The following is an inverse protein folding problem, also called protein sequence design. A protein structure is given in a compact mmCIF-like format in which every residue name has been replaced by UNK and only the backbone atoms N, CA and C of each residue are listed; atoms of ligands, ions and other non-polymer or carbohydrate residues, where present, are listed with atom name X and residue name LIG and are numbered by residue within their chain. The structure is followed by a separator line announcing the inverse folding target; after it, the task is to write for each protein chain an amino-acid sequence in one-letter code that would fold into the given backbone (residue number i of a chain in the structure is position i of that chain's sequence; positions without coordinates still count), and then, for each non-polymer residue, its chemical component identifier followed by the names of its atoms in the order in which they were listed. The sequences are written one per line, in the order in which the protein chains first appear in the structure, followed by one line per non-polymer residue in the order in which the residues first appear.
data_IF_485709818105
#
_entry.id   IF_485709818105
#
_cell.length_a   1.000
_cell.length_b   1.000
_cell.length_c   1.000
_cell.angle_alpha   90.00
_cell.angle_beta   90.00
_cell.angle_gamma   90.00
#
_symmetry.space_group_name_H-M   'P 1'
#
loop_
_entity.id
_entity.type
_entity.pdbx_description
1 polymer ?
#
# COMPACT_ATOMS: atom_id res chain seq x y z
N UNK A 1 51.12 -5.09 -47.07
CA UNK A 1 49.37 -5.84 -46.30
C UNK A 1 49.27 -7.27 -47.55
N UNK A 2 50.23 -8.25 -47.20
CA UNK A 2 50.80 -8.88 -48.40
C UNK A 2 49.95 -10.66 -48.41
N UNK A 3 48.44 -10.87 -48.01
CA UNK A 3 47.42 -11.66 -48.33
C UNK A 3 46.12 -11.37 -48.70
N UNK A 4 45.60 -11.76 -49.85
CA UNK A 4 43.73 -11.20 -50.04
C UNK A 4 43.07 -10.86 -48.85
N UNK A 5 43.40 -11.33 -47.91
CA UNK A 5 42.53 -11.41 -46.28
C UNK A 5 41.61 -10.01 -46.65
N UNK A 6 41.82 -9.19 -47.09
CA UNK A 6 40.92 -8.01 -46.85
C UNK A 6 39.27 -8.10 -47.20
N UNK A 7 38.53 -9.21 -47.68
CA UNK A 7 37.22 -9.31 -48.04
C UNK A 7 36.96 -9.87 -46.98
N UNK A 8 38.11 -10.72 -46.45
CA UNK A 8 37.67 -11.97 -45.30
C UNK A 8 37.09 -10.42 -43.97
N UNK A 9 38.52 -9.69 -43.97
CA UNK A 9 38.89 -9.01 -42.48
C UNK A 9 37.50 -8.09 -42.56
N UNK A 10 36.80 -7.40 -43.65
CA UNK A 10 35.96 -6.43 -44.05
C UNK A 10 34.43 -7.30 -43.70
N UNK A 11 34.28 -8.44 -43.90
CA UNK A 11 33.16 -9.66 -43.67
C UNK A 11 33.12 -9.63 -42.32
N UNK A 12 34.41 -10.03 -41.50
CA UNK A 12 34.15 -9.73 -40.11
C UNK A 12 33.81 -8.59 -39.18
N UNK A 13 34.44 -7.28 -39.67
CA UNK A 13 34.03 -5.70 -38.95
C UNK A 13 32.92 -6.03 -39.48
N UNK A 14 31.84 -6.43 -40.64
CA UNK A 14 30.18 -6.01 -40.76
C UNK A 14 29.63 -7.09 -39.63
N UNK A 15 30.56 -8.19 -39.72
CA UNK A 15 29.82 -9.01 -38.62
C UNK A 15 29.76 -8.53 -37.08
N UNK A 16 31.04 -7.71 -36.60
CA UNK A 16 31.02 -7.48 -35.53
C UNK A 16 30.10 -6.02 -34.99
N UNK A 17 30.27 -5.11 -36.10
CA UNK A 17 29.17 -4.41 -36.31
C UNK A 17 27.41 -4.81 -36.30
N UNK A 18 27.29 -5.60 -36.70
CA UNK A 18 26.09 -6.27 -36.57
C UNK A 18 25.95 -6.70 -34.95
N UNK A 19 26.71 -7.34 -34.56
CA UNK A 19 26.68 -7.78 -33.51
C UNK A 19 26.75 -6.50 -32.18
N UNK A 20 27.46 -5.69 -32.34
CA UNK A 20 27.28 -4.48 -31.79
C UNK A 20 25.57 -3.61 -31.46
N UNK A 21 25.23 -3.64 -33.15
CA UNK A 21 23.54 -3.19 -33.21
C UNK A 21 23.26 -3.76 -32.29
N UNK A 22 23.27 -5.49 -32.29
CA UNK A 22 22.07 -6.46 -31.63
C UNK A 22 22.40 -6.52 -30.17
N UNK A 23 23.37 -6.08 -29.67
CA UNK A 23 23.54 -5.94 -28.15
C UNK A 23 22.63 -4.81 -28.27
N UNK A 24 23.36 -3.65 -28.21
CA UNK A 24 22.58 -2.23 -28.05
C UNK A 24 20.82 -2.99 -28.01
N UNK A 25 20.81 -3.28 -28.90
CA UNK A 25 18.68 -3.70 -29.17
C UNK A 25 18.44 -4.47 -27.87
N UNK A 26 19.47 -5.60 -27.65
CA UNK A 26 18.89 -6.12 -26.45
C UNK A 26 19.15 -5.30 -24.90
N UNK A 27 19.79 -4.71 -24.76
CA UNK A 27 19.83 -4.07 -23.68
C UNK A 27 19.32 -3.15 -23.49
N UNK A 28 18.38 -2.51 -24.58
CA UNK A 28 17.27 -1.52 -24.36
C UNK A 28 15.94 -2.62 -24.33
N UNK A 29 15.99 -3.51 -24.60
CA UNK A 29 15.08 -4.58 -24.34
C UNK A 29 14.83 -4.87 -22.87
N UNK A 30 16.27 -5.76 -22.52
CA UNK A 30 16.44 -6.09 -20.98
C UNK A 30 15.73 -4.65 -19.89
N UNK A 31 16.15 -4.00 -20.56
CA UNK A 31 15.75 -2.94 -19.41
C UNK A 31 14.45 -2.52 -18.88
N UNK A 32 13.62 -2.60 -20.25
CA UNK A 32 12.15 -1.94 -20.65
C UNK A 32 11.56 -3.64 -19.75
N UNK A 33 12.09 -4.73 -20.18
CA UNK A 33 11.59 -5.87 -20.30
C UNK A 33 11.37 -6.24 -18.35
N UNK A 34 12.66 -5.64 -18.11
CA UNK A 34 13.13 -5.43 -16.11
C UNK A 34 12.30 -4.79 -15.54
N UNK A 35 12.25 -3.85 -15.98
CA UNK A 35 10.84 -2.80 -15.34
C UNK A 35 9.63 -2.88 -15.06
N UNK A 36 9.28 -3.81 -16.28
CA UNK A 36 7.55 -4.46 -16.32
C UNK A 36 7.15 -5.41 -15.66
N UNK A 37 8.72 -6.76 -15.92
CA UNK A 37 9.13 -7.58 -14.57
C UNK A 37 8.36 -6.86 -13.20
N UNK A 38 9.63 -6.01 -13.09
CA UNK A 38 9.46 -5.18 -11.71
C UNK A 38 7.97 -4.75 -10.97
N UNK A 39 7.39 -4.00 -12.43
CA UNK A 39 5.86 -3.19 -12.06
C UNK A 39 4.83 -4.81 -11.83
N UNK A 40 5.10 -5.51 -12.74
CA UNK A 40 4.11 -6.47 -12.15
C UNK A 40 4.51 -7.46 -10.75
N UNK A 41 5.50 -7.50 -10.41
CA UNK A 41 6.09 -7.93 -9.47
C UNK A 41 5.22 -7.33 -8.11
N UNK A 42 5.49 -5.80 -8.27
CA UNK A 42 4.78 -4.89 -7.12
C UNK A 42 3.83 -5.02 -7.01
N UNK A 43 2.53 -5.45 -7.84
CA UNK A 43 1.39 -5.32 -7.43
C UNK A 43 0.73 -6.82 -6.60
N UNK A 44 1.80 -8.01 -6.90
CA UNK A 44 1.13 -9.23 -6.18
C UNK A 44 1.44 -9.09 -4.98
N UNK A 45 0.12 -9.47 -4.39
CA UNK A 45 0.18 -9.33 -2.68
C UNK A 45 1.06 -10.75 -2.02
N UNK A 46 1.01 -10.14 -0.80
CA UNK A 46 1.79 -11.25 -0.20
C UNK A 46 0.82 -12.80 0.14
N UNK A 47 2.51 -14.01 -0.03
CA UNK A 47 1.09 -14.99 -0.13
C UNK A 47 0.84 -15.51 1.93
N UNK A 48 -0.39 -16.12 1.33
CA UNK A 48 -1.01 -16.27 2.58
C UNK A 48 -0.46 -17.12 3.40
N UNK A 49 -0.06 -17.67 4.44
CA UNK A 49 -0.29 -18.44 5.55
C UNK A 49 -0.88 -19.63 5.97
N UNK A 50 -0.30 -21.23 5.79
CA UNK A 50 -1.28 -22.19 5.69
C UNK A 50 -2.18 -22.10 6.56
N UNK A 51 -2.07 -21.38 8.12
CA UNK A 51 -2.94 -21.51 9.14
C UNK A 51 -4.32 -20.46 8.54
N UNK A 52 -4.30 -19.62 8.00
CA UNK A 52 -4.94 -18.66 7.36
C UNK A 52 -6.02 -19.41 6.73
N UNK A 53 -7.11 -19.07 7.26
CA UNK A 53 -8.25 -19.85 7.03
C UNK A 53 -8.95 -19.15 5.63
N UNK A 54 -9.50 -20.20 4.44
CA UNK A 54 -10.18 -19.50 3.15
C UNK A 54 -10.94 -18.72 3.19
N UNK A 55 -10.95 -17.52 3.13
CA UNK A 55 -12.28 -16.78 2.98
C UNK A 55 -12.64 -16.10 1.94
N UNK A 56 -14.07 -15.67 1.34
CA UNK A 56 -14.22 -15.26 0.26
C UNK A 56 -14.00 -13.12 0.73
N UNK A 57 -14.90 -13.06 1.81
CA UNK A 57 -14.99 -11.87 2.70
C UNK A 57 -14.81 -11.96 4.08
N UNK A 58 -15.49 -10.49 4.73
CA UNK A 58 -15.26 -10.92 6.17
C UNK A 58 -16.07 -11.11 6.58
N UNK A 59 -17.57 -11.83 6.38
CA UNK A 59 -18.25 -12.42 6.77
C UNK A 59 -17.95 -14.10 7.12
N UNK A 60 -16.74 -14.56 6.46
CA UNK A 60 -16.32 -16.02 6.26
C UNK A 60 -14.94 -15.86 7.66
N UNK A 61 -14.88 -14.59 8.59
CA UNK A 61 -13.73 -14.71 9.43
C UNK A 61 -14.13 -14.93 10.27
N UNK A 62 -13.00 -16.18 11.05
CA UNK A 62 -13.23 -17.05 12.36
C UNK A 62 -13.16 -16.75 13.61
N UNK A 63 -14.24 -16.15 14.72
CA UNK A 63 -13.80 -15.45 15.85
C UNK A 63 -12.87 -16.43 16.17
N UNK A 64 -11.53 -16.80 17.12
CA UNK A 64 -11.02 -17.02 18.08
C UNK A 64 -11.44 -17.17 19.18
N UNK A 65 -11.14 -16.15 19.75
CA UNK A 65 -11.03 -15.78 21.20
C UNK A 65 -12.03 -14.62 21.69
N UNK A 66 -12.79 -14.40 22.45
CA UNK A 66 -13.53 -13.41 23.49
C UNK A 66 -13.51 -13.14 24.34
N UNK A 67 -13.60 -11.56 25.08
CA UNK A 67 -13.20 -11.67 26.75
C UNK A 67 -14.07 -10.72 27.03
N UNK A 68 -14.70 -10.77 28.19
CA UNK A 68 -15.79 -10.07 28.80
C UNK A 68 -16.98 -10.47 28.04
N UNK A 69 -18.36 -9.48 28.59
CA UNK A 69 -19.74 -9.80 28.27
C UNK A 69 -19.95 -8.47 27.70
N UNK A 70 -20.37 -8.05 26.64
CA UNK A 70 -20.71 -6.73 26.25
C UNK A 70 -22.16 -6.55 27.07
N UNK A 71 -22.09 -5.48 27.45
CA UNK A 71 -23.20 -4.45 28.55
C UNK A 71 -24.01 -3.89 27.35
N UNK A 72 -25.01 -4.03 27.33
CA UNK A 72 -26.36 -3.24 26.28
C UNK A 72 -26.94 -2.58 27.98
N UNK A 73 -26.97 -1.33 27.77
CA UNK A 73 -27.49 -0.60 28.99
C UNK A 73 -29.00 -0.94 28.55
N UNK A 74 -30.32 -0.47 29.73
CA UNK A 74 -31.62 -0.83 29.09
C UNK A 74 -31.90 1.23 28.97
N UNK A 75 -30.89 1.66 28.21
CA UNK A 75 -31.55 3.23 27.46
C UNK A 75 -30.75 2.98 25.77
N UNK A 76 -31.41 4.01 25.21
CA UNK A 76 -30.33 4.27 23.99
C UNK A 76 -29.16 4.89 23.81
N UNK A 77 -28.38 4.42 23.11
CA UNK A 77 -27.18 4.25 22.97
C UNK A 77 -26.84 5.59 21.82
N UNK A 78 -26.65 6.69 22.32
CA UNK A 78 -26.34 7.69 21.15
C UNK A 78 -25.07 7.13 20.39
N UNK A 79 -24.85 7.87 19.17
CA UNK A 79 -24.20 7.75 18.79
C UNK A 79 -22.76 8.96 18.83
N UNK A 80 -21.38 7.92 18.78
CA UNK A 80 -20.67 8.87 19.39
C UNK A 80 -20.02 10.21 19.50
N UNK A 81 -20.37 10.61 17.86
CA UNK A 81 -20.90 12.08 17.76
C UNK A 81 -21.18 12.85 18.51
N UNK A 82 -22.68 12.22 18.66
CA UNK A 82 -23.51 12.76 19.09
C UNK A 82 -23.21 13.25 20.71
N UNK A 83 -22.47 11.96 21.49
CA UNK A 83 -22.27 12.31 23.15
C UNK A 83 -20.56 13.44 22.86
N UNK A 84 -19.84 12.74 21.80
CA UNK A 84 -18.95 14.35 21.72
C UNK A 84 -19.82 15.90 21.80
N UNK A 85 -20.16 15.99 21.23
CA UNK A 85 -21.13 16.96 20.36
C UNK A 85 -21.87 17.47 21.67
N UNK A 86 -22.40 16.97 22.85
CA UNK A 86 -22.64 17.41 24.03
C UNK A 86 -22.18 17.50 24.96
N UNK A 87 -20.93 17.08 24.77
CA UNK A 87 -19.56 17.42 25.83
C UNK A 87 -18.97 18.64 25.21
N UNK A 88 -18.99 19.65 23.81
CA UNK A 88 -17.87 20.85 23.51
C UNK A 88 -17.09 19.98 22.84
N UNK A 89 -16.95 18.52 22.64
CA UNK A 89 -15.93 17.51 22.45
C UNK A 89 -15.12 17.51 20.95
N UNK A 90 -16.12 17.93 20.20
CA UNK A 90 -15.52 17.65 19.17
C UNK A 90 -16.39 18.55 17.85
N UNK A 91 -15.60 18.86 16.72
CA UNK A 91 -15.50 20.43 16.00
C UNK A 91 -15.53 19.34 14.21
N UNK A 92 -16.74 19.59 13.96
CA UNK A 92 -16.53 19.03 12.54
C UNK A 92 -16.43 19.90 11.40
N UNK A 93 -17.21 20.86 12.10
CA UNK A 93 -17.44 22.18 10.80
C UNK A 93 -16.16 22.81 10.48
N UNK A 94 -15.27 23.37 11.75
CA UNK A 94 -14.20 23.86 11.70
C UNK A 94 -12.93 22.90 10.61
N UNK A 95 -13.08 21.57 10.79
CA UNK A 95 -12.27 20.52 10.38
C UNK A 95 -12.86 20.37 8.89
N UNK A 96 -13.87 20.03 8.50
CA UNK A 96 -14.70 20.21 7.26
C UNK A 96 -14.44 21.40 6.28
N UNK A 97 -14.19 22.69 6.75
CA UNK A 97 -13.60 23.58 6.42
C UNK A 97 -12.23 23.74 5.62
N UNK A 98 -11.32 23.25 6.72
CA UNK A 98 -10.12 23.39 6.51
C UNK A 98 -9.47 21.82 5.49
N UNK A 99 -10.01 20.61 6.01
CA UNK A 99 -9.37 19.52 5.57
C UNK A 99 -10.38 18.63 4.44
N UNK A 100 -11.51 19.37 4.18
CA UNK A 100 -12.78 18.29 3.42
C UNK A 100 -13.36 17.54 4.79
N UNK A 101 -14.40 16.23 3.79
CA UNK A 101 -14.81 15.64 4.68
C UNK A 101 -14.13 14.42 5.08
N UNK A 102 -14.29 14.10 6.29
CA UNK A 102 -13.40 12.81 7.12
C UNK A 102 -12.44 13.09 8.00
N UNK A 103 -12.74 13.96 8.35
CA UNK A 103 -11.83 15.13 9.16
C UNK A 103 -12.27 15.56 10.63
N UNK A 104 -12.03 15.81 11.29
CA UNK A 104 -12.72 16.06 12.69
C UNK A 104 -11.53 17.13 13.58
N UNK A 105 -12.13 17.53 14.55
CA UNK A 105 -11.13 18.20 15.85
C UNK A 105 -11.65 17.54 16.88
N UNK A 106 -10.76 17.08 17.61
CA UNK A 106 -11.21 16.84 19.07
C UNK A 106 -10.91 17.87 20.20
N UNK A 107 -12.02 18.10 21.12
CA UNK A 107 -11.75 19.52 21.88
C UNK A 107 -12.29 18.88 23.39
N UNK A 108 -11.48 19.92 24.10
CA UNK A 108 -11.47 20.44 25.92
C UNK A 108 -11.09 18.27 26.11
N UNK A 109 -12.04 18.11 26.96
CA UNK A 109 -11.67 16.76 28.12
C UNK A 109 -11.76 15.83 27.23
N UNK A 110 -12.22 15.78 26.28
CA UNK A 110 -12.46 14.20 24.98
C UNK A 110 -11.30 14.17 24.40
N UNK A 111 -10.11 15.32 23.98
CA UNK A 111 -9.15 15.62 23.18
C UNK A 111 -8.08 15.61 24.55
N UNK A 112 -8.54 15.96 26.18
CA UNK A 112 -7.47 15.05 26.65
C UNK A 112 -7.24 13.14 26.80
N UNK A 113 -8.66 13.63 26.89
CA UNK A 113 -9.07 11.87 27.16
C UNK A 113 -8.15 10.67 25.96
N UNK A 114 -8.35 11.15 24.96
CA UNK A 114 -7.85 10.72 23.72
C UNK A 114 -6.26 10.86 23.80
N UNK A 115 -5.78 11.88 24.44
CA UNK A 115 -4.23 12.17 24.48
C UNK A 115 -3.56 11.38 25.54
N UNK A 116 -4.40 10.89 26.81
CA UNK A 116 -4.18 9.88 27.90
C UNK A 116 -4.68 8.55 27.14
N UNK A 117 -5.39 7.82 26.32
CA UNK A 117 -5.33 6.58 25.80
C UNK A 117 -4.09 6.61 25.24
N UNK A 118 -3.80 7.56 24.11
CA UNK A 118 -2.53 7.68 23.32
C UNK A 118 -1.43 7.14 23.76
N UNK A 119 -1.36 7.99 25.34
CA UNK A 119 0.15 7.95 26.42
C UNK A 119 0.28 6.61 26.67
N UNK A 120 -1.30 5.88 27.46
CA UNK A 120 -1.20 4.74 27.74
C UNK A 120 -0.84 3.60 27.16
N UNK A 121 -1.18 3.61 25.84
CA UNK A 121 -1.27 2.50 24.73
C UNK A 121 0.67 2.49 24.27
N UNK A 122 1.47 3.74 24.54
CA UNK A 122 2.77 3.96 24.28
C UNK A 122 3.61 3.18 25.08
#
# INVERSE_FOLDING_TARGET
MAKGLREEAEKTKQKVAHLAKELEELEGSEETLSAEIKKRMMVIPNIIGDDVPIGKDDSENVELQRFGEPYVPPFEIPYHVDIMEKLHGIDLDSARKTSGNGFYYLCGDIARLHSAVLSYAR
#
